data_IF_356498616666
#
_entry.id   IF_356498616666
#
_cell.length_a   1.000
_cell.length_b   1.000
_cell.length_c   1.000
_cell.angle_alpha   90.00
_cell.angle_beta   90.00
_cell.angle_gamma   90.00
#
_symmetry.space_group_name_H-M   'P 1'
#
loop_
_entity.id
_entity.type
_entity.pdbx_description
1 polymer ?
#
# COMPACT_ATOMS: atom_id res chain seq x y z
N UNK A 1 -28.63 -7.21 30.55
CA UNK A 1 -28.40 -5.70 28.94
C UNK A 1 -26.95 -6.08 28.30
N UNK A 2 -27.05 -6.90 27.70
CA UNK A 2 -26.17 -6.76 26.81
C UNK A 2 -26.12 -5.83 25.46
N UNK A 3 -24.99 -5.08 25.85
CA UNK A 3 -24.61 -3.68 24.62
C UNK A 3 -23.96 -4.25 23.80
N UNK A 4 -24.41 -4.03 22.58
CA UNK A 4 -24.42 -4.92 21.48
C UNK A 4 -23.05 -3.56 20.94
N UNK A 5 -21.95 -4.46 20.11
CA UNK A 5 -20.54 -3.64 19.82
C UNK A 5 -21.28 -2.43 18.84
N UNK A 6 -20.74 -1.22 19.12
CA UNK A 6 -21.19 -0.30 18.33
C UNK A 6 -20.02 -0.55 16.71
N UNK A 7 -21.03 -0.49 15.92
CA UNK A 7 -20.94 -0.58 14.58
C UNK A 7 -19.96 0.28 14.54
N UNK A 8 -18.45 0.39 14.24
CA UNK A 8 -17.73 1.49 13.80
C UNK A 8 -17.95 2.24 12.19
N UNK A 9 -18.57 3.41 12.66
CA UNK A 9 -19.10 4.07 11.49
C UNK A 9 -18.29 4.96 10.91
N UNK A 10 -17.61 4.37 10.33
CA UNK A 10 -16.42 4.70 9.09
C UNK A 10 -16.87 5.93 8.60
N UNK A 11 -16.96 7.28 8.74
CA UNK A 11 -17.44 8.56 8.64
C UNK A 11 -16.60 8.72 7.59
N UNK A 12 -15.09 8.34 7.21
CA UNK A 12 -14.11 9.13 5.94
C UNK A 12 -13.15 7.87 5.78
N UNK A 13 -13.04 7.50 4.31
CA UNK A 13 -11.96 6.71 4.47
C UNK A 13 -10.47 7.13 4.45
N UNK A 14 -9.47 6.78 5.00
CA UNK A 14 -8.15 7.07 5.34
C UNK A 14 -7.41 6.41 4.43
N UNK A 15 -6.40 7.24 4.29
CA UNK A 15 -5.55 6.85 2.93
C UNK A 15 -4.62 6.16 3.08
N UNK A 16 -4.28 4.93 4.25
CA UNK A 16 -3.63 3.59 4.48
C UNK A 16 -4.24 2.57 3.81
N UNK A 17 -6.19 2.42 4.17
CA UNK A 17 -7.00 1.71 3.50
C UNK A 17 -6.91 1.61 1.87
N UNK A 18 -6.86 2.96 1.45
CA UNK A 18 -7.17 3.31 0.18
C UNK A 18 -5.68 2.60 -0.34
N UNK A 19 -4.76 2.77 -0.22
CA UNK A 19 -2.98 2.01 -0.61
C UNK A 19 -2.81 0.62 -0.48
N UNK A 20 -3.98 0.22 0.34
CA UNK A 20 -4.32 -1.26 0.67
C UNK A 20 -4.74 -1.53 -0.66
N UNK A 21 -6.20 -1.00 -0.78
CA UNK A 21 -7.32 -1.91 -1.60
C UNK A 21 -6.44 -1.46 -3.11
N UNK A 22 -5.57 -0.39 -3.53
CA UNK A 22 -5.15 -0.15 -4.34
C UNK A 22 -4.07 -1.45 -4.82
N UNK A 23 -3.70 -1.67 -3.94
CA UNK A 23 -2.59 -2.89 -4.36
C UNK A 23 -2.85 -4.04 -4.28
N UNK A 24 -4.15 -4.35 -3.32
CA UNK A 24 -4.98 -5.84 -3.69
C UNK A 24 -5.14 -5.82 -5.25
N UNK A 25 -6.12 -4.67 -5.63
CA UNK A 25 -6.65 -4.54 -7.05
C UNK A 25 -5.59 -5.16 -8.17
N UNK A 26 -4.27 -4.27 -8.02
CA UNK A 26 -3.48 -4.63 -8.92
C UNK A 26 -2.83 -6.24 -8.89
N UNK A 27 -2.46 -6.85 -7.85
CA UNK A 27 -2.36 -7.84 -7.21
C UNK A 27 -3.17 -9.03 -7.81
N UNK A 28 -4.61 -8.73 -7.56
CA UNK A 28 -5.33 -9.15 -8.17
C UNK A 28 -5.95 -9.44 -9.60
N UNK A 29 -4.93 -8.36 -10.29
CA UNK A 29 -5.25 -8.51 -12.17
C UNK A 29 -3.69 -9.19 -12.56
N UNK A 30 -3.00 -9.22 -11.68
CA UNK A 30 -1.64 -10.22 -11.97
C UNK A 30 -1.85 -11.61 -11.48
N UNK A 31 -3.12 -12.22 -10.60
CA UNK A 31 -3.10 -13.11 -10.23
C UNK A 31 -3.88 -14.12 -10.98
N UNK A 32 -4.70 -13.89 -12.33
CA UNK A 32 -5.22 -13.67 -13.08
C UNK A 32 -7.24 -13.87 -12.89
N UNK A 33 -7.64 -14.14 -14.17
CA UNK A 33 -9.00 -14.36 -14.15
C UNK A 33 -9.81 -14.35 -12.98
N UNK A 34 -9.56 -15.77 -12.45
CA UNK A 34 -10.45 -16.09 -11.61
C UNK A 34 -10.27 -15.25 -10.16
N UNK A 35 -9.38 -15.62 -9.78
CA UNK A 35 -9.26 -14.60 -8.52
C UNK A 35 -9.82 -12.96 -8.52
N UNK A 36 -9.72 -12.46 -9.38
CA UNK A 36 -9.97 -11.16 -10.26
C UNK A 36 -11.37 -11.02 -10.17
N UNK A 37 -12.03 -12.31 -10.48
CA UNK A 37 -13.82 -11.82 -10.30
C UNK A 37 -14.18 -12.44 -9.07
N UNK A 38 -13.77 -13.18 -8.70
CA UNK A 38 -14.08 -13.95 -7.17
C UNK A 38 -14.17 -12.61 -5.90
N UNK A 39 -13.38 -11.72 -6.19
CA UNK A 39 -12.77 -10.80 -5.26
C UNK A 39 -12.91 -9.28 -5.75
N UNK A 40 -13.20 -9.07 -6.92
CA UNK A 40 -13.27 -7.50 -7.63
C UNK A 40 -14.85 -7.70 -7.71
N UNK A 41 -15.21 -8.72 -8.86
CA UNK A 41 -16.08 -8.29 -10.22
C UNK A 41 -17.07 -8.73 -9.40
N UNK A 42 -17.70 -9.72 -8.49
CA UNK A 42 -18.19 -10.14 -8.44
C UNK A 42 -18.89 -9.71 -7.00
N UNK A 43 -18.53 -8.76 -6.03
CA UNK A 43 -18.64 -7.75 -5.05
C UNK A 43 -19.37 -7.15 -5.49
N UNK A 44 -18.52 -6.42 -6.73
CA UNK A 44 -19.39 -5.42 -7.84
C UNK A 44 -20.55 -5.24 -8.15
N UNK A 45 -20.38 -6.40 -8.67
CA UNK A 45 -22.04 -7.24 -9.58
C UNK A 45 -22.89 -6.96 -8.87
N UNK A 46 -22.40 -7.24 -6.86
CA UNK A 46 -23.64 -7.18 -6.11
C UNK A 46 -24.11 -5.79 -5.77
N UNK A 47 -23.45 -4.93 -5.99
CA UNK A 47 -23.63 -2.81 -5.54
C UNK A 47 -25.29 -2.59 -5.67
N UNK A 48 -25.75 -2.63 -6.77
CA UNK A 48 -26.72 -2.82 -7.25
C UNK A 48 -27.56 -3.81 -7.93
N UNK A 49 -28.68 -3.90 -8.01
CA UNK A 49 -29.79 -4.77 -8.73
C UNK A 49 -30.08 -4.00 -10.06
N UNK A 50 -29.97 -2.50 -9.95
CA UNK A 50 -30.23 -1.78 -11.27
C UNK A 50 -28.91 -1.93 -11.98
N UNK A 51 -29.19 -1.83 -13.62
CA UNK A 51 -28.14 -1.24 -14.29
C UNK A 51 -28.30 0.28 -14.85
N UNK A 52 -26.97 0.69 -15.04
CA UNK A 52 -27.30 2.57 -15.29
C UNK A 52 -28.07 2.37 -16.98
N UNK A 53 -28.71 3.25 -17.40
CA UNK A 53 -29.12 3.18 -18.89
C UNK A 53 -28.38 3.83 -19.54
N UNK A 54 -27.17 4.13 -19.19
CA UNK A 54 -26.28 5.28 -19.90
C UNK A 54 -25.23 3.98 -20.58
N UNK A 55 -24.53 3.96 -21.75
CA UNK A 55 -23.44 2.93 -22.37
C UNK A 55 -22.25 3.95 -21.31
N UNK A 56 -21.25 2.93 -21.03
CA UNK A 56 -20.24 2.77 -20.55
C UNK A 56 -19.78 3.71 -20.89
N UNK A 57 -18.97 4.16 -22.12
CA UNK A 57 -18.21 5.48 -22.92
C UNK A 57 -19.24 6.32 -22.23
N UNK A 58 -20.60 6.65 -22.46
CA UNK A 58 -20.75 8.46 -21.93
C UNK A 58 -21.05 8.13 -20.45
N UNK A 59 -20.80 7.14 -19.67
CA UNK A 59 -20.53 7.40 -17.99
C UNK A 59 -19.30 7.46 -17.92
N UNK A 60 -18.04 7.29 -18.84
CA UNK A 60 -16.41 7.61 -18.75
C UNK A 60 -16.29 8.88 -18.97
N UNK A 61 -17.29 9.34 -20.11
CA UNK A 61 -17.28 10.66 -20.24
C UNK A 61 -17.67 11.64 -19.43
N UNK A 62 -18.98 11.58 -18.59
CA UNK A 62 -19.45 12.24 -18.18
C UNK A 62 -18.53 12.14 -16.37
N UNK A 63 -17.84 11.04 -16.15
CA UNK A 63 -16.83 11.25 -15.01
C UNK A 63 -15.48 12.09 -15.02
N UNK A 64 -15.12 11.88 -16.42
CA UNK A 64 -13.72 13.61 -16.62
C UNK A 64 -14.15 14.31 -16.42
N UNK A 65 -15.56 14.99 -17.40
CA UNK A 65 -16.01 16.21 -17.35
C UNK A 65 -16.82 16.54 -15.48
N UNK A 66 -16.79 15.82 -14.81
CA UNK A 66 -16.77 15.74 -13.16
C UNK A 66 -15.80 15.97 -12.53
N UNK A 67 -14.83 15.12 -12.92
CA UNK A 67 -13.59 15.64 -12.35
C UNK A 67 -12.96 16.54 -12.80
N UNK A 68 -12.94 17.37 -14.01
CA UNK A 68 -12.29 18.39 -14.18
C UNK A 68 -13.11 19.78 -13.61
N UNK A 69 -14.53 19.55 -13.66
CA UNK A 69 -15.21 20.46 -12.47
C UNK A 69 -15.61 20.68 -11.23
N UNK A 70 -14.92 19.51 -10.97
CA UNK A 70 -15.36 19.50 -9.30
C UNK A 70 -16.26 18.85 -8.80
N UNK A 71 -17.48 18.68 -10.01
CA UNK A 71 -19.05 18.49 -9.40
C UNK A 71 -19.20 17.46 -8.20
N UNK A 72 -19.68 17.45 -7.80
CA UNK A 72 -20.44 17.03 -6.45
C UNK A 72 -21.16 15.40 -7.02
N UNK A 73 -21.68 15.59 -8.17
CA UNK A 73 -22.28 13.82 -8.71
C UNK A 73 -20.56 13.03 -8.67
N UNK A 74 -19.86 13.43 -8.40
CA UNK A 74 -18.17 12.43 -8.76
C UNK A 74 -18.53 11.38 -8.22
N UNK A 75 -18.85 11.37 -6.97
CA UNK A 75 -18.95 9.58 -6.13
C UNK A 75 -19.67 8.61 -7.26
N UNK A 76 -21.48 9.20 -7.01
CA UNK A 76 -22.20 8.69 -7.82
C UNK A 76 -21.71 8.32 -9.47
N UNK A 77 -21.21 9.38 -9.76
CA UNK A 77 -20.37 8.73 -11.22
C UNK A 77 -19.64 7.61 -11.25
N UNK A 78 -18.62 7.44 -10.66
CA UNK A 78 -18.11 6.21 -10.25
C UNK A 78 -18.94 5.01 -10.10
N UNK A 79 -19.89 4.76 -8.94
CA UNK A 79 -20.86 3.90 -8.87
C UNK A 79 -21.59 3.76 -10.17
N UNK A 80 -21.70 4.21 -10.95
CA UNK A 80 -22.94 4.28 -11.87
C UNK A 80 -21.58 3.18 -13.23
N UNK A 81 -20.78 4.00 -13.36
CA UNK A 81 -19.92 3.59 -13.87
C UNK A 81 -19.34 2.18 -13.71
N UNK A 82 -18.56 1.89 -12.44
CA UNK A 82 -18.45 0.23 -12.37
C UNK A 82 -19.52 -0.82 -11.99
N UNK A 83 -20.70 -0.46 -11.49
CA UNK A 83 -21.84 -0.89 -12.07
C UNK A 83 -21.87 -1.42 -13.12
N UNK A 84 -22.54 -0.70 -14.31
CA UNK A 84 -21.87 -0.47 -15.70
C UNK A 84 -20.95 -1.90 -16.21
N UNK A 85 -19.81 -1.00 -16.00
CA UNK A 85 -18.76 -2.20 -16.22
C UNK A 85 -18.30 -3.59 -16.07
N UNK A 86 -18.95 -3.94 -14.61
CA UNK A 86 -19.76 -5.32 -14.49
C UNK A 86 -20.66 -5.67 -15.19
N UNK A 87 -21.79 -5.38 -15.91
CA UNK A 87 -22.55 -6.07 -16.33
C UNK A 87 -22.40 -7.41 -17.14
N UNK A 88 -23.12 -7.89 -17.35
CA UNK A 88 -22.57 -9.51 -18.07
C UNK A 88 -22.85 -9.33 -19.65
N UNK A 89 -23.39 -8.36 -20.07
CA UNK A 89 -23.35 -7.71 -21.37
C UNK A 89 -22.32 -6.98 -21.50
N UNK A 90 -20.85 -6.16 -21.13
CA UNK A 90 -20.62 -5.47 -21.16
C UNK A 90 -19.12 -5.74 -20.49
N UNK A 91 -18.98 -6.68 -19.69
CA UNK A 91 -17.99 -7.26 -18.82
C UNK A 91 -16.15 -7.01 -20.21
N UNK A 92 -15.64 -5.89 -19.73
CA UNK A 92 -14.06 -6.05 -20.18
C UNK A 92 -13.79 -6.50 -18.70
N UNK A 93 -12.65 -6.90 -18.47
CA UNK A 93 -12.30 -6.93 -16.86
C UNK A 93 -11.15 -6.24 -16.79
N UNK A 94 -10.43 -5.19 -17.42
CA UNK A 94 -9.79 -4.30 -17.55
C UNK A 94 -10.26 -3.31 -17.49
N UNK A 95 -11.66 -3.04 -17.46
CA UNK A 95 -12.33 -1.59 -17.25
C UNK A 95 -12.85 -1.58 -15.87
N UNK A 96 -13.42 -2.68 -15.13
CA UNK A 96 -13.80 -2.09 -13.73
C UNK A 96 -12.73 -1.91 -12.81
N UNK A 97 -11.36 -2.84 -12.92
CA UNK A 97 -10.27 -2.29 -11.99
C UNK A 97 -9.70 -1.00 -12.64
N UNK A 98 -9.42 -0.57 -14.05
CA UNK A 98 -9.35 0.92 -13.83
C UNK A 98 -10.11 1.67 -13.52
N UNK A 99 -11.16 1.90 -13.46
CA UNK A 99 -12.35 2.70 -12.89
C UNK A 99 -12.09 2.66 -11.28
N UNK A 100 -11.90 1.32 -10.92
CA UNK A 100 -12.17 1.40 -8.98
C UNK A 100 -10.47 1.77 -8.48
N UNK A 101 -9.97 1.57 -9.41
CA UNK A 101 -8.17 2.46 -9.25
C UNK A 101 -8.42 3.57 -9.32
N UNK A 102 -9.27 4.36 -10.11
CA UNK A 102 -9.42 5.47 -10.46
C UNK A 102 -10.11 6.62 -9.30
N UNK A 103 -11.11 5.48 -9.19
CA UNK A 103 -12.15 5.80 -7.64
C UNK A 103 -11.38 6.39 -6.04
N UNK A 104 -10.31 5.37 -5.97
CA UNK A 104 -9.45 5.14 -4.85
C UNK A 104 -8.59 6.08 -4.71
N UNK A 105 -8.10 6.31 -6.22
CA UNK A 105 -7.28 7.76 -6.52
C UNK A 105 -8.15 9.20 -6.30
N UNK A 106 -9.12 9.26 -6.86
CA UNK A 106 -10.03 10.50 -5.92
C UNK A 106 -10.25 10.53 -4.92
N UNK A 107 -10.86 9.28 -4.05
CA UNK A 107 -11.20 9.43 -2.45
C UNK A 107 -9.40 9.95 -1.99
N UNK A 108 -8.36 9.98 -2.25
CA UNK A 108 -7.38 10.37 -1.77
C UNK A 108 -6.95 11.57 -2.20
N UNK A 109 -7.09 12.49 -3.19
CA UNK A 109 -7.31 13.46 -3.61
C UNK A 109 -8.21 14.96 -3.76
N UNK A 110 -9.62 14.00 -3.14
CA UNK A 110 -10.73 14.79 -2.89
C UNK A 110 -11.34 14.69 -1.27
N UNK A 111 -11.32 14.94 0.00
CA UNK A 111 -12.09 14.46 0.58
C UNK A 111 -13.29 14.31 0.72
N UNK A 112 -14.07 15.16 -0.70
CA UNK A 112 -15.80 15.29 -0.13
C UNK A 112 -16.14 14.02 -0.87
N UNK A 113 -14.90 13.39 -1.67
CA UNK A 113 -15.10 11.99 -1.97
C UNK A 113 -15.23 10.87 -1.00
N UNK A 114 -14.00 11.27 -0.76
CA UNK A 114 -13.52 9.99 0.59
C UNK A 114 -14.62 10.13 1.72
N UNK A 115 -15.25 10.91 1.99
CA UNK A 115 -16.28 10.84 2.73
C UNK A 115 -18.01 10.43 2.61
N UNK A 116 -18.02 10.41 0.97
CA UNK A 116 -18.84 10.26 0.54
C UNK A 116 -19.83 8.70 0.36
N UNK A 117 -21.30 8.47 0.47
CA UNK A 117 -22.26 7.27 0.98
C UNK A 117 -21.19 6.41 -0.11
N UNK A 118 -21.16 6.56 -1.18
CA UNK A 118 -20.94 5.87 -2.45
C UNK A 118 -19.48 5.59 -2.33
N UNK A 119 -18.45 5.78 -1.86
CA UNK A 119 -16.88 5.49 -1.27
C UNK A 119 -16.92 4.74 -0.15
N UNK A 120 -17.67 4.59 1.07
CA UNK A 120 -17.98 3.86 1.85
C UNK A 120 -18.81 2.65 1.84
N UNK A 121 -19.90 2.59 0.78
CA UNK A 121 -20.50 1.44 0.16
C UNK A 121 -19.56 0.79 -0.52
N UNK A 122 -18.25 1.21 -1.33
CA UNK A 122 -17.79 0.58 -2.05
C UNK A 122 -16.65 -0.21 -1.13
N UNK A 123 -16.28 0.38 0.04
CA UNK A 123 -15.13 0.02 0.68
C UNK A 123 -15.85 -1.50 1.58
N UNK A 124 -16.90 -0.79 2.43
CA UNK A 124 -17.67 -2.33 2.97
C UNK A 124 -18.02 -3.38 1.90
N UNK A 125 -18.11 -3.37 0.52
CA UNK A 125 -18.58 -4.29 -0.37
C UNK A 125 -17.37 -5.12 -0.38
N UNK A 126 -16.09 -4.47 -0.98
CA UNK A 126 -14.73 -4.82 -1.28
C UNK A 126 -13.93 -5.94 0.37
N UNK A 127 -14.29 -5.04 1.56
CA UNK A 127 -13.68 -5.30 2.72
C UNK A 127 -13.74 -6.84 2.97
N UNK A 128 -14.71 -8.14 2.75
CA UNK A 128 -14.84 -9.03 3.43
C UNK A 128 -13.80 -10.27 2.05
N UNK A 129 -13.97 -9.64 0.79
CA UNK A 129 -13.36 -10.68 -0.39
C UNK A 129 -11.73 -10.13 -0.21
N UNK A 130 -11.61 -9.01 0.18
CA UNK A 130 -10.02 -8.54 0.38
C UNK A 130 -9.45 -9.07 1.14
N UNK A 131 -9.92 -9.19 2.53
CA UNK A 131 -9.49 -9.29 3.60
C UNK A 131 -8.90 -11.25 3.52
N UNK A 132 -10.19 -11.75 2.76
CA UNK A 132 -10.51 -13.41 2.32
C UNK A 132 -8.37 -13.32 1.44
N UNK A 133 -8.50 -12.44 0.62
CA UNK A 133 -7.52 -13.05 -0.38
C UNK A 133 -6.28 -12.45 0.53
N UNK A 134 -6.25 -11.47 0.99
CA UNK A 134 -4.94 -10.92 1.34
C UNK A 134 -4.57 -12.00 2.65
N UNK A 135 -5.75 -12.58 3.24
CA UNK A 135 -4.90 -13.80 4.35
C UNK A 135 -4.55 -15.05 3.43
N UNK A 136 -5.13 -15.20 2.79
CA UNK A 136 -4.64 -16.20 1.37
C UNK A 136 -3.46 -16.60 0.67
N UNK A 137 -3.13 -14.86 0.27
CA UNK A 137 -1.83 -14.95 -0.02
C UNK A 137 -1.09 -14.31 1.06
N UNK A 138 -0.77 -13.99 2.11
CA UNK A 138 0.08 -13.70 2.92
C UNK A 138 0.77 -15.48 3.14
N UNK A 139 -0.39 -16.52 3.80
CA UNK A 139 -0.14 -18.01 3.65
C UNK A 139 1.08 -18.17 2.30
N UNK A 140 0.40 -17.98 1.34
CA UNK A 140 1.28 -18.72 0.16
C UNK A 140 2.35 -18.04 0.64
N UNK A 141 2.75 -16.51 0.59
CA UNK A 141 4.32 -15.80 0.29
C UNK A 141 4.58 -16.30 1.49
N UNK A 142 4.22 -16.70 2.57
CA UNK A 142 5.19 -17.27 3.67
C UNK A 142 5.72 -18.19 3.68
N UNK A 143 4.76 -19.08 3.27
CA UNK A 143 5.35 -20.64 2.29
C UNK A 143 6.61 -20.54 1.74
N UNK A 144 6.16 -19.69 0.45
CA UNK A 144 7.23 -19.81 -0.52
C UNK A 144 8.70 -19.19 -0.13
N UNK A 145 8.52 -18.10 0.83
CA UNK A 145 9.49 -17.62 1.45
C UNK A 145 10.16 -18.02 2.11
N UNK A 146 9.92 -19.21 2.85
CA UNK A 146 10.49 -20.30 4.11
C UNK A 146 10.79 -20.94 2.98
N UNK A 147 10.37 -21.68 1.84
CA UNK A 147 10.91 -22.57 1.01
C UNK A 147 12.44 -22.30 -0.04
N UNK A 148 12.19 -20.80 0.06
CA UNK A 148 13.22 -20.07 -0.91
C UNK A 148 14.30 -19.70 -0.13
N UNK A 149 14.37 -19.69 1.09
CA UNK A 149 15.11 -19.01 2.05
C UNK A 149 15.60 -20.20 2.08
N UNK A 150 15.37 -21.44 2.60
CA UNK A 150 15.61 -22.43 3.16
C UNK A 150 16.93 -23.08 2.10
N UNK A 151 16.97 -22.91 0.69
CA UNK A 151 17.70 -23.57 -0.17
C UNK A 151 18.84 -22.18 -0.79
N UNK A 152 18.42 -21.04 -0.41
CA UNK A 152 19.51 -20.23 -0.83
C UNK A 152 20.83 -20.42 -0.27
N UNK A 153 22.30 -20.73 -1.00
CA UNK A 153 23.62 -20.94 -0.42
C UNK A 153 23.59 -19.91 0.30
N UNK A 154 24.99 -20.10 1.13
CA UNK A 154 25.43 -19.48 2.52
C UNK A 154 26.20 -18.08 1.67
N UNK A 155 26.79 -17.87 0.86
CA UNK A 155 27.41 -17.05 0.66
C UNK A 155 26.26 -15.98 -0.46
N UNK A 156 25.17 -15.98 -1.09
CA UNK A 156 23.68 -14.87 -1.26
C UNK A 156 23.10 -15.15 0.11
N UNK A 157 23.18 -15.99 1.01
CA UNK A 157 22.72 -15.60 2.40
C UNK A 157 23.33 -14.29 3.24
N UNK A 158 25.24 -14.35 2.69
CA UNK A 158 25.95 -13.47 3.57
C UNK A 158 26.06 -12.15 2.59
N UNK A 159 25.85 -12.52 0.74
CA UNK A 159 25.79 -10.52 0.75
C UNK A 159 24.45 -10.34 0.96
N UNK A 160 23.28 -10.70 1.24
CA UNK A 160 21.98 -10.50 1.75
C UNK A 160 22.54 -9.49 2.76
N UNK A 161 23.20 -10.15 3.92
CA UNK A 161 23.26 -9.36 4.91
C UNK A 161 24.63 -8.44 5.17
N UNK A 162 25.25 -8.56 4.00
CA UNK A 162 26.30 -7.63 3.72
C UNK A 162 25.78 -6.36 2.93
N UNK A 163 25.08 -6.43 1.94
CA UNK A 163 24.22 -5.44 1.90
C UNK A 163 23.24 -4.52 2.68
N UNK A 164 23.56 -5.01 3.92
CA UNK A 164 22.98 -4.10 4.92
C UNK A 164 24.19 -3.47 5.64
N UNK A 165 25.57 -3.69 5.43
CA UNK A 165 26.25 -2.77 6.34
C UNK A 165 26.87 -1.83 5.40
N UNK A 166 26.86 -1.82 4.31
CA UNK A 166 26.84 -0.14 3.38
C UNK A 166 28.24 0.10 2.92
N UNK A 167 28.85 0.11 1.47
CA UNK A 167 30.27 1.07 1.08
C UNK A 167 30.48 2.33 1.28
N UNK A 168 31.35 2.82 2.09
CA UNK A 168 31.68 4.07 2.61
C UNK A 168 31.62 5.55 1.90
N UNK A 169 31.92 5.25 0.20
CA UNK A 169 32.19 5.85 -0.65
C UNK A 169 30.66 5.86 -2.11
N UNK A 170 30.00 4.60 -1.34
CA UNK A 170 28.11 5.29 -2.09
C UNK A 170 27.18 5.74 -0.57
N UNK A 171 28.08 5.42 0.65
CA UNK A 171 27.16 5.83 1.57
C UNK A 171 27.02 7.63 1.25
N UNK A 172 28.20 8.40 0.85
CA UNK A 172 28.16 9.87 0.72
C UNK A 172 27.05 10.39 -0.86
N UNK A 173 27.45 9.49 -1.70
CA UNK A 173 26.09 9.40 -3.03
C UNK A 173 25.28 9.89 -2.23
N UNK A 174 24.57 8.68 -1.35
CA UNK A 174 23.17 8.96 -0.32
C UNK A 174 22.82 9.18 -0.05
N UNK A 175 23.99 10.29 0.55
CA UNK A 175 23.33 11.73 2.24
C UNK A 175 23.22 12.54 1.01
N UNK A 176 23.77 12.79 0.18
CA UNK A 176 23.63 13.97 -0.97
C UNK A 176 22.36 13.99 -2.12
N UNK A 177 22.15 12.51 -2.59
CA UNK A 177 20.05 12.12 -2.97
C UNK A 177 19.67 12.77 -1.96
N UNK A 178 19.65 12.12 -0.74
CA UNK A 178 19.11 12.26 0.74
C UNK A 178 18.97 13.58 0.56
N UNK A 179 19.59 14.68 0.85
CA UNK A 179 19.04 16.40 0.69
C UNK A 179 18.41 16.18 -0.58
N UNK A 180 19.11 16.29 -1.91
CA UNK A 180 18.06 16.66 -2.88
C UNK A 180 16.85 16.36 -2.92
N UNK A 181 16.17 15.44 -2.46
CA UNK A 181 15.18 14.11 -2.17
C UNK A 181 14.36 15.39 -0.66
N UNK A 182 14.95 15.70 -0.14
CA UNK A 182 14.45 16.13 1.33
C UNK A 182 14.07 17.72 0.74
N UNK A 183 15.05 18.48 -0.29
CA UNK A 183 14.91 20.11 -0.78
C UNK A 183 13.36 19.48 -1.58
N UNK A 184 13.36 18.50 -2.59
CA UNK A 184 12.09 18.52 -3.36
C UNK A 184 11.00 17.94 -2.04
N UNK A 185 10.72 17.94 -1.21
CA UNK A 185 9.69 17.99 -0.33
C UNK A 185 9.97 19.19 -0.11
N UNK A 186 10.31 19.84 0.38
CA UNK A 186 10.63 21.01 0.92
C UNK A 186 9.97 22.14 -0.45
N UNK A 187 9.95 21.69 -1.39
CA UNK A 187 9.38 22.53 -2.74
C UNK A 187 7.72 22.14 -2.68
N UNK A 188 7.75 21.21 -2.79
CA UNK A 188 6.22 20.42 -2.51
C UNK A 188 5.40 21.06 -1.22
N UNK A 189 6.22 21.29 -0.32
CA UNK A 189 5.47 21.76 0.84
C UNK A 189 4.76 23.35 0.03
N UNK A 190 5.31 23.81 -0.22
CA UNK A 190 4.88 25.60 -0.83
C UNK A 190 3.77 25.23 -1.76
N UNK A 191 3.01 24.04 -2.27
CA UNK A 191 1.97 24.03 -2.83
C UNK A 191 0.81 24.23 -1.84
N UNK A 192 1.04 23.59 -0.24
CA UNK A 192 0.10 23.28 0.44
C UNK A 192 -1.05 22.49 0.08
N UNK A 193 -0.45 21.51 -0.74
CA UNK A 193 -1.74 20.12 -1.42
C UNK A 193 -1.08 18.74 -0.08
N UNK A 194 -2.12 19.19 0.65
CA UNK A 194 -1.63 17.98 1.59
C UNK A 194 -1.37 16.28 1.31
N UNK A 195 -2.05 16.17 0.19
CA UNK A 195 -2.20 14.63 -0.45
C UNK A 195 -0.52 14.67 -0.98
N UNK A 196 -0.62 15.74 -1.84
CA UNK A 196 1.02 15.51 -2.85
C UNK A 196 2.41 15.69 -1.45
N UNK A 197 1.94 16.54 -0.51
CA UNK A 197 2.82 16.15 0.72
C UNK A 197 3.14 14.96 1.21
N UNK A 198 2.18 14.48 1.74
CA UNK A 198 2.12 13.17 2.40
C UNK A 198 2.77 12.07 1.39
N UNK A 199 2.42 11.90 -0.10
CA UNK A 199 2.76 11.19 -0.85
C UNK A 199 4.54 11.44 -1.03
N UNK A 200 5.20 12.92 -1.47
CA UNK A 200 6.14 12.99 -1.14
C UNK A 200 7.33 12.46 0.35
N UNK A 201 6.36 13.03 1.00
CA UNK A 201 7.20 12.53 2.37
C UNK A 201 6.97 10.89 2.31
N UNK A 202 6.24 9.85 1.77
CA UNK A 202 6.31 8.17 1.75
C UNK A 202 7.44 8.23 0.70
N UNK A 203 7.42 8.81 0.14
CA UNK A 203 8.73 8.43 -1.01
C UNK A 203 10.01 8.48 -0.07
N UNK A 204 10.34 9.32 -0.05
CA UNK A 204 11.24 10.09 0.68
C UNK A 204 11.64 8.59 1.85
N UNK A 205 10.80 8.23 2.71
CA UNK A 205 11.03 7.29 3.76
C UNK A 205 11.35 5.76 3.14
N UNK A 206 10.60 5.69 2.32
CA UNK A 206 10.80 4.25 1.54
C UNK A 206 12.22 3.98 0.76
N UNK A 207 12.72 5.01 0.36
CA UNK A 207 14.08 5.45 -0.20
C UNK A 207 15.19 5.14 0.69
N UNK A 208 15.03 6.28 1.75
CA UNK A 208 16.06 6.22 2.70
C UNK A 208 15.85 5.75 4.24
N UNK A 209 14.86 4.72 4.51
CA UNK A 209 14.83 4.06 5.55
C UNK A 209 16.11 2.50 5.27
N UNK A 210 16.78 2.94 5.32
CA UNK A 210 17.84 1.72 4.85
C UNK A 210 18.20 1.35 6.78
N UNK A 211 18.04 -0.25 6.74
CA UNK A 211 19.01 -0.67 7.83
C UNK A 211 20.38 -0.69 8.12
N UNK A 212 21.29 -0.35 6.94
CA UNK A 212 22.56 0.14 7.05
C UNK A 212 22.78 1.66 7.77
N UNK A 213 21.33 2.69 7.54
CA UNK A 213 21.53 3.51 7.56
C UNK A 213 20.43 4.30 8.43
N UNK A 214 20.28 3.31 9.95
CA UNK A 214 19.06 3.73 10.25
C UNK A 214 18.53 4.93 10.62
N UNK A 215 19.08 6.06 10.60
CA UNK A 215 19.12 7.43 11.16
C UNK A 215 18.36 8.30 10.28
N UNK A 216 18.96 8.24 8.36
CA UNK A 216 19.32 8.64 7.65
C UNK A 216 17.65 9.20 7.54
N UNK A 217 16.42 8.49 7.28
CA UNK A 217 15.11 8.74 7.07
C UNK A 217 14.92 9.95 8.07
N UNK A 218 15.40 10.26 9.49
CA UNK A 218 14.70 11.00 9.93
C UNK A 218 15.21 12.54 9.41
N UNK A 219 16.18 12.55 8.94
CA UNK A 219 15.73 14.36 8.36
C UNK A 219 14.07 14.67 7.64
N UNK A 220 13.47 13.56 7.83
CA UNK A 220 12.58 14.43 6.88
C UNK A 220 11.22 14.89 8.62
N UNK A 221 11.83 14.47 9.33
CA UNK A 221 10.80 14.88 11.14
C UNK A 221 10.89 16.60 11.01
N UNK A 222 11.99 17.02 9.99
CA UNK A 222 11.95 18.95 9.74
C UNK A 222 10.66 19.04 9.33
N UNK A 223 10.15 18.48 8.34
CA UNK A 223 8.91 18.80 7.64
C UNK A 223 7.66 18.31 8.08
N UNK A 224 7.59 16.75 8.76
CA UNK A 224 6.51 16.47 9.67
C UNK A 224 6.33 17.01 10.77
N UNK A 225 6.83 17.10 11.64
CA UNK A 225 6.84 17.81 12.83
C UNK A 225 6.13 19.35 13.00
N UNK A 226 6.08 20.27 11.91
CA UNK A 226 5.44 21.48 11.97
C UNK A 226 3.73 20.75 11.79
N UNK A 227 4.07 19.69 10.54
CA UNK A 227 2.67 19.30 10.10
C UNK A 227 1.76 18.74 10.97
N UNK A 228 2.28 18.24 11.89
CA UNK A 228 1.76 17.43 12.55
C UNK A 228 0.85 18.46 13.95
N UNK A 229 2.32 19.45 13.91
CA UNK A 229 1.11 20.65 14.81
C UNK A 229 -0.13 21.20 14.38
N UNK A 230 -0.18 21.19 13.23
CA UNK A 230 -1.44 21.96 12.50
C UNK A 230 -2.76 20.26 12.12
N UNK A 231 -1.83 19.31 11.68
CA UNK A 231 -2.69 18.22 11.22
C UNK A 231 -2.34 17.20 11.77
N UNK A 232 -3.38 16.92 13.51
CA UNK A 232 -2.64 15.70 14.46
C UNK A 232 -2.62 14.01 13.62
N UNK A 233 -2.85 13.57 13.19
CA UNK A 233 -3.40 12.58 11.78
C UNK A 233 -2.34 12.23 11.20
N UNK A 234 -1.20 13.66 10.83
CA UNK A 234 -0.55 13.39 9.44
C UNK A 234 0.44 12.32 9.54
N UNK A 235 1.65 12.52 10.60
CA UNK A 235 2.39 11.50 11.15
C UNK A 235 2.11 10.16 10.70
N UNK A 236 0.74 9.75 11.26
CA UNK A 236 0.15 8.48 11.53
C UNK A 236 -0.27 7.98 10.06
N UNK A 237 -0.83 8.89 9.47
CA UNK A 237 -1.51 8.09 8.16
C UNK A 237 -0.38 8.21 7.17
N UNK A 238 0.48 9.04 7.14
CA UNK A 238 1.78 8.83 6.47
C UNK A 238 2.72 7.36 6.91
N UNK A 239 2.79 7.27 8.08
CA UNK A 239 3.60 6.07 8.57
C UNK A 239 2.60 4.96 8.70
N UNK A 240 1.12 4.71 8.85
CA UNK A 240 0.18 3.45 8.23
C UNK A 240 0.82 3.43 6.46
N UNK A 241 0.52 4.19 5.91
CA UNK A 241 0.93 3.98 4.72
C UNK A 241 1.69 3.57 3.89
N UNK A 242 3.38 4.09 4.27
CA UNK A 242 4.14 3.62 4.27
C UNK A 242 4.43 1.75 4.87
N UNK A 243 3.70 1.58 5.92
CA UNK A 243 3.49 0.34 6.45
C UNK A 243 3.08 -0.87 5.44
N UNK A 244 1.99 -0.20 5.08
CA UNK A 244 1.08 -0.98 3.71
C UNK A 244 2.08 -1.16 2.98
N UNK A 245 2.52 0.22 2.08
CA UNK A 245 3.42 -0.29 0.95
C UNK A 245 4.19 -1.01 0.56
N UNK A 246 4.67 -1.08 1.84
CA UNK A 246 6.40 -1.72 2.52
C UNK A 246 5.95 -3.17 2.21
N UNK A 247 4.47 -3.63 3.12
CA UNK A 247 4.31 -5.03 3.32
C UNK A 247 4.01 -5.71 1.61
N UNK A 248 2.99 -5.16 1.04
CA UNK A 248 3.17 -5.45 -0.18
C UNK A 248 4.48 -5.44 -1.39
N UNK A 249 5.48 -4.55 -1.43
CA UNK A 249 6.60 -4.67 -2.01
C UNK A 249 7.39 -5.78 -1.14
N UNK A 250 7.42 -6.14 -0.05
CA UNK A 250 7.93 -7.77 0.16
C UNK A 250 7.10 -8.77 -0.20
N UNK A 251 6.05 -9.02 -0.31
CA UNK A 251 4.79 -10.05 -0.86
C UNK A 251 5.46 -10.09 -2.31
N UNK A 252 5.39 -8.92 -2.96
CA UNK A 252 6.24 -8.82 -4.78
C UNK A 252 7.23 -9.56 -4.63
N UNK A 253 8.19 -9.41 -3.72
CA UNK A 253 9.82 -9.35 -4.32
C UNK A 253 9.38 -11.01 -4.10
N UNK A 254 8.93 -11.50 -3.17
CA UNK A 254 8.59 -13.28 -2.54
C UNK A 254 8.56 -13.72 -3.76
N UNK A 255 7.04 -12.87 -4.25
CA UNK A 255 6.33 -13.59 -5.63
C UNK A 255 7.40 -13.48 -6.73
N UNK A 256 8.14 -12.85 -6.86
CA UNK A 256 8.95 -12.40 -8.58
C UNK A 256 10.40 -13.66 -7.98
N UNK A 257 10.34 -13.91 -6.77
CA UNK A 257 11.81 -14.79 -6.23
C UNK A 257 13.10 -13.76 -6.54
N UNK A 258 12.99 -12.75 -5.57
CA UNK A 258 13.62 -11.65 -5.17
C UNK A 258 13.99 -11.44 -4.15
N UNK A 259 14.65 -12.37 -3.32
CA UNK A 259 15.22 -12.50 -1.49
C UNK A 259 15.70 -11.46 -1.55
N UNK A 260 16.96 -10.53 -2.51
CA UNK A 260 17.64 -9.49 -2.04
C UNK A 260 16.29 -8.41 -1.65
N UNK A 261 15.54 -8.17 -2.50
CA UNK A 261 14.49 -7.19 -3.09
C UNK A 261 13.55 -7.32 -1.20
N UNK A 262 13.37 -8.94 -0.77
CA UNK A 262 12.51 -9.16 0.34
C UNK A 262 13.22 -8.81 1.51
N UNK A 263 14.06 -9.32 1.54
CA UNK A 263 14.75 -9.15 2.90
C UNK A 263 15.32 -7.47 3.04
N UNK A 264 15.73 -6.90 2.13
CA UNK A 264 15.60 -5.37 1.75
C UNK A 264 14.65 -4.58 2.78
N UNK A 265 13.38 -4.65 1.91
CA UNK A 265 12.50 -4.30 2.59
C UNK A 265 11.45 -5.07 3.62
N UNK A 266 12.03 -6.27 4.16
CA UNK A 266 12.09 -6.20 5.75
C UNK A 266 12.61 -5.79 6.61
N UNK A 267 14.38 -5.37 6.74
CA UNK A 267 14.49 -4.44 6.96
C UNK A 267 14.04 -2.94 7.02
N UNK A 268 13.66 -2.52 5.77
CA UNK A 268 13.63 -1.26 6.08
C UNK A 268 12.15 -0.94 6.78
N UNK A 269 11.01 -2.65 7.02
CA UNK A 269 9.85 -2.18 7.67
C UNK A 269 10.74 -1.93 9.18
N UNK A 270 11.44 -2.64 9.80
CA UNK A 270 12.03 -2.62 10.51
C UNK A 270 12.76 -1.35 11.35
N UNK A 271 13.44 -1.02 10.36
CA UNK A 271 14.13 0.38 11.02
C UNK A 271 12.95 1.51 11.11
N UNK A 272 11.51 1.17 10.26
CA UNK A 272 10.50 2.73 10.04
C UNK A 272 9.80 2.23 11.52
N UNK A 273 9.95 1.33 12.15
CA UNK A 273 8.02 0.35 12.77
C UNK A 273 9.15 -0.44 13.89
N UNK A 274 9.86 -1.03 14.32
CA UNK A 274 10.37 -1.49 15.25
C UNK A 274 9.98 -1.33 16.62
N UNK A 275 9.20 -2.35 17.47
CA UNK A 275 8.58 -1.89 18.51
C UNK A 275 6.99 -1.52 18.45
N UNK A 276 6.38 -1.37 17.76
CA UNK A 276 4.63 -0.74 17.40
C UNK A 276 4.03 -1.66 17.16
N UNK A 277 3.46 -2.52 17.75
CA UNK A 277 2.66 -3.54 17.43
C UNK A 277 1.07 -2.95 16.81
N UNK A 278 0.94 -1.81 16.87
CA UNK A 278 -0.08 -1.04 16.06
C UNK A 278 0.02 -0.97 14.86
N UNK A 279 1.40 -0.82 14.55
CA UNK A 279 1.62 -0.48 12.63
C UNK A 279 0.65 -1.83 11.80
N UNK A 280 0.22 -1.17 10.72
CA UNK A 280 -0.14 -2.13 9.84
C UNK A 280 0.67 -3.11 9.41
N UNK A 281 0.40 -4.43 9.21
CA UNK A 281 0.88 -5.76 9.00
C UNK A 281 1.93 -5.80 9.65
N UNK A 282 1.98 -5.90 10.87
CA UNK A 282 2.91 -5.81 11.73
C UNK A 282 3.26 -7.49 12.19
N UNK A 283 2.47 -7.78 12.37
CA UNK A 283 2.57 -9.41 12.61
C UNK A 283 2.82 -10.37 11.31
N UNK A 284 2.30 -10.28 10.26
CA UNK A 284 2.50 -10.97 8.80
C UNK A 284 4.25 -10.28 8.65
N UNK A 285 4.90 -8.98 8.95
CA UNK A 285 6.11 -8.93 8.52
C UNK A 285 7.06 -9.70 9.76
N UNK A 286 6.75 -9.34 11.28
CA UNK A 286 7.44 -10.14 12.02
C UNK A 286 7.54 -11.64 11.71
N UNK A 287 6.73 -12.38 11.42
CA UNK A 287 6.47 -13.60 10.58
C UNK A 287 7.41 -13.69 9.63
N UNK A 288 7.84 -12.98 8.76
CA UNK A 288 8.86 -13.28 7.55
C UNK A 288 10.39 -12.86 7.88
N UNK A 289 10.64 -11.65 8.94
CA UNK A 289 11.69 -11.59 9.27
C UNK A 289 12.06 -12.67 10.36
N UNK A 290 11.63 -13.48 11.78
CA UNK A 290 11.62 -14.32 12.21
C UNK A 290 12.22 -15.93 11.38
N UNK A 291 11.30 -15.68 10.26
CA UNK A 291 11.75 -16.93 9.81
C UNK A 291 13.36 -16.85 8.92
N UNK A 292 13.34 -14.98 8.54
CA UNK A 292 15.02 -14.96 8.22
C UNK A 292 16.28 -15.20 8.96
N UNK A 293 15.78 -14.79 10.61
CA UNK A 293 17.01 -14.55 12.08
C UNK A 293 16.81 -16.38 12.27
N UNK A 294 16.11 -17.54 11.74
CA UNK A 294 15.85 -19.15 12.36
C UNK A 294 17.25 -19.54 11.11
N UNK A 295 16.98 -18.84 10.05
CA UNK A 295 18.33 -19.43 9.02
C UNK A 295 19.69 -18.94 8.96
N UNK A 296 19.51 -17.82 9.73
CA UNK A 296 20.78 -17.50 10.16
C UNK A 296 21.61 -18.09 11.25
N UNK A 297 20.77 -18.44 12.35
CA UNK A 297 20.94 -19.00 13.54
C UNK A 297 21.34 -20.73 13.55
N UNK A 298 20.57 -21.08 12.48
CA UNK A 298 20.97 -22.59 11.76
C UNK A 298 22.12 -22.43 11.03
N UNK A 299 22.31 -21.06 10.49
CA UNK A 299 23.71 -21.42 9.40
C UNK A 299 24.70 -21.09 10.41
N UNK A 300 24.60 -20.54 11.40
CA UNK A 300 25.95 -20.23 11.94
C UNK A 300 26.25 -19.27 11.51
N UNK A 301 25.31 -18.28 10.43
CA UNK A 301 26.41 -17.41 9.83
C UNK A 301 26.66 -15.96 10.87
N UNK A 302 25.97 -15.59 12.00
CA UNK A 302 26.36 -14.93 12.78
C UNK A 302 28.01 -14.38 13.03
N UNK A 303 28.51 -15.44 13.29
CA UNK A 303 30.10 -15.97 13.44
C UNK A 303 31.14 -15.62 12.09
N UNK A 304 30.23 -15.79 10.90
CA UNK A 304 31.07 -15.11 9.96
C UNK A 304 30.90 -13.38 9.70
N UNK A 305 29.85 -12.87 10.74
CA UNK A 305 29.39 -11.21 10.22
C UNK A 305 30.20 -10.46 11.20
N UNK A 306 30.53 -10.91 12.26
CA UNK A 306 31.84 -10.67 12.86
C UNK A 306 33.04 -10.25 12.56
#
# INVERSE_FOLDING_TARGET
>A
MHTLPMRETINTIRSPLIDNYTRIIQSLAQRGRNAYHQYLIDPLSGWSNTTPAETIEKLLTLLEQAKTNSSKKLPLLYKMTLIKSVAPDQLDMSVPGNISLNFLKSMKEEPRVSASDEAIEFIKLLKEGFKEYSDKEFIRMNKKFEEEIAVVDEVEVEKLIKAHEGEEAENRKIDEQSQKALAAVREVLKSRDLPAIKRAVIVYLLKFSDPAMPNRHLAVNEIVDPLVRKYRSFRKEVMDSAAVIIYHEILKAIKDNNLVNAVKYIGKYAVLFRGNPETPNYREVDSFEKKFFQIIEERNLWERLR
#
